data_IF_908248570859
#
_entry.id   IF_908248570859
#
_cell.length_a   1.000
_cell.length_b   1.000
_cell.length_c   1.000
_cell.angle_alpha   90.00
_cell.angle_beta   90.00
_cell.angle_gamma   90.00
#
_symmetry.space_group_name_H-M   'P 1'
#
loop_
_entity.id
_entity.type
_entity.pdbx_description
1 polymer ?
#
# COMPACT_ATOMS: atom_id res chain seq x y z
N UNK A 1 18.70 45.79 2.00
CA UNK A 1 18.92 46.38 2.88
C UNK A 1 18.62 47.57 2.77
N UNK A 2 19.58 48.54 2.23
CA UNK A 2 19.56 49.71 1.93
C UNK A 2 18.05 50.30 1.65
N UNK A 3 17.59 49.28 0.27
CA UNK A 3 16.68 49.90 -0.40
C UNK A 3 15.24 49.38 0.03
N UNK A 4 15.31 48.56 0.77
CA UNK A 4 13.82 48.16 2.15
C UNK A 4 14.22 49.24 2.55
N UNK A 5 15.20 49.69 3.55
CA UNK A 5 14.81 51.04 3.90
C UNK A 5 14.53 52.28 3.53
N UNK A 6 14.73 52.31 2.32
CA UNK A 6 14.80 53.42 1.46
C UNK A 6 12.98 53.53 1.23
N UNK A 7 12.24 52.52 0.37
CA UNK A 7 11.28 52.02 0.46
C UNK A 7 10.20 52.40 1.60
N UNK A 8 10.72 52.20 2.59
CA UNK A 8 9.82 52.75 3.43
C UNK A 8 9.87 53.79 4.13
N UNK A 9 10.63 54.73 4.00
CA UNK A 9 11.46 55.71 4.09
C UNK A 9 10.43 56.93 3.15
N UNK A 10 10.05 57.07 2.30
CA UNK A 10 9.53 57.52 1.12
C UNK A 10 7.91 57.94 1.66
N UNK A 11 7.42 58.95 2.02
CA UNK A 11 6.63 59.43 1.75
C UNK A 11 5.65 59.18 1.25
N UNK A 12 5.41 58.89 -0.17
CA UNK A 12 4.61 58.21 -1.27
C UNK A 12 3.71 57.63 -0.97
N UNK A 13 4.25 55.88 -0.08
CA UNK A 13 4.39 54.86 -0.18
C UNK A 13 3.18 54.11 1.10
N UNK A 14 3.42 55.39 2.11
CA UNK A 14 2.74 54.92 3.67
C UNK A 14 2.74 53.74 4.28
N UNK A 15 3.15 52.92 3.49
CA UNK A 15 3.17 50.91 3.89
C UNK A 15 4.57 50.71 4.60
N UNK A 16 4.13 50.26 5.57
CA UNK A 16 5.12 50.02 6.64
C UNK A 16 5.77 48.25 6.80
N UNK A 17 4.50 47.54 5.97
CA UNK A 17 4.94 45.72 6.05
C UNK A 17 6.23 45.89 5.42
N UNK A 18 6.77 46.57 4.13
CA UNK A 18 8.17 45.89 4.28
C UNK A 18 9.36 46.15 5.32
N UNK A 19 9.11 46.63 6.38
CA UNK A 19 10.22 46.54 7.25
C UNK A 19 10.06 44.76 8.26
N UNK A 20 8.97 44.11 8.14
CA UNK A 20 8.80 42.88 8.47
C UNK A 20 10.03 42.28 8.09
N UNK A 21 10.66 42.26 6.95
CA UNK A 21 11.68 42.13 6.56
C UNK A 21 12.79 42.09 7.08
N UNK A 22 13.09 43.45 7.82
CA UNK A 22 14.55 43.89 8.68
C UNK A 22 14.05 43.20 9.91
N UNK A 23 13.22 43.17 10.39
CA UNK A 23 12.98 42.20 11.87
C UNK A 23 13.20 40.47 11.48
N UNK A 24 12.75 40.09 10.27
CA UNK A 24 13.20 38.64 10.57
C UNK A 24 14.58 38.59 10.33
N UNK A 25 15.35 39.62 9.32
CA UNK A 25 16.72 38.98 9.16
C UNK A 25 17.46 39.03 11.07
N UNK A 26 16.89 40.04 11.38
CA UNK A 26 18.37 39.90 12.30
C UNK A 26 17.50 39.15 13.60
N UNK A 27 16.52 38.18 13.58
CA UNK A 27 15.64 36.87 14.08
C UNK A 27 16.63 35.74 12.85
N UNK A 28 16.89 35.87 11.91
CA UNK A 28 17.33 34.79 11.35
C UNK A 28 18.71 33.74 11.94
N UNK A 29 19.71 34.56 12.48
CA UNK A 29 20.89 33.95 13.02
C UNK A 29 20.62 33.33 14.62
N UNK A 30 19.85 33.78 15.33
CA UNK A 30 19.57 33.58 16.48
C UNK A 30 19.48 31.73 17.17
N UNK A 31 18.49 31.00 15.85
CA UNK A 31 17.99 29.90 16.54
C UNK A 31 19.52 28.90 16.40
N UNK A 32 19.98 29.37 14.92
CA UNK A 32 21.45 28.68 14.34
C UNK A 32 22.65 29.20 15.88
N UNK A 33 22.71 30.24 16.09
CA UNK A 33 23.68 30.53 17.56
C UNK A 33 23.07 29.81 18.65
N UNK A 34 22.24 29.29 18.89
CA UNK A 34 21.58 28.88 20.16
C UNK A 34 21.96 27.46 19.90
N UNK A 35 21.40 26.59 18.96
CA UNK A 35 22.41 25.40 18.35
C UNK A 35 23.45 25.17 18.65
N UNK A 36 24.27 26.06 17.91
CA UNK A 36 25.86 25.83 17.76
C UNK A 36 26.15 25.82 19.44
N UNK A 37 25.54 27.11 20.44
CA UNK A 37 26.40 27.20 21.87
C UNK A 37 25.83 25.85 22.14
N UNK A 38 24.93 25.25 22.36
CA UNK A 38 24.12 23.89 23.02
C UNK A 38 25.18 22.83 22.39
N UNK A 39 25.67 22.60 20.83
CA UNK A 39 26.60 21.66 20.43
C UNK A 39 28.07 22.02 21.35
N UNK A 40 28.78 23.01 21.17
CA UNK A 40 29.29 23.32 21.33
C UNK A 40 29.73 23.08 22.88
N UNK A 41 28.69 23.11 24.40
CA UNK A 41 28.87 22.77 25.41
C UNK A 41 28.55 21.35 25.65
N UNK A 42 27.76 20.40 24.98
CA UNK A 42 27.59 19.20 24.71
C UNK A 42 28.76 18.71 24.36
N UNK A 43 29.77 19.08 23.19
CA UNK A 43 31.28 18.17 22.80
C UNK A 43 32.12 17.38 23.70
N UNK A 44 31.79 18.59 24.95
CA UNK A 44 33.38 17.78 25.79
C UNK A 44 32.46 17.06 26.61
N UNK A 45 31.36 16.35 26.99
CA UNK A 45 30.95 15.28 27.63
C UNK A 45 30.15 14.79 27.16
N UNK A 46 30.62 12.91 26.04
CA UNK A 46 30.28 11.77 25.53
C UNK A 46 30.31 12.12 23.99
N UNK A 47 30.89 11.76 23.00
CA UNK A 47 30.75 11.44 21.99
C UNK A 47 29.36 10.07 21.83
N UNK A 48 28.46 10.51 21.16
CA UNK A 48 27.34 10.04 20.75
C UNK A 48 26.20 10.36 21.00
N UNK A 49 24.98 11.54 20.73
CA UNK A 49 24.20 11.64 20.24
C UNK A 49 23.51 12.74 19.38
N UNK A 50 22.72 12.65 18.08
CA UNK A 50 21.70 13.27 17.76
C UNK A 50 21.71 14.78 17.49
N UNK A 51 21.99 14.79 16.03
CA UNK A 51 21.91 15.97 15.79
C UNK A 51 20.52 16.67 15.24
N UNK A 52 19.52 16.10 16.23
CA UNK A 52 18.00 16.36 16.12
C UNK A 52 18.43 18.26 16.47
N UNK A 53 19.17 18.65 17.25
CA UNK A 53 18.83 19.91 17.62
C UNK A 53 19.49 21.02 16.33
N UNK A 54 20.21 20.80 15.62
CA UNK A 54 21.14 21.40 14.49
C UNK A 54 19.68 21.18 13.13
N UNK A 55 19.34 20.37 13.07
CA UNK A 55 18.23 19.70 12.24
C UNK A 55 16.79 20.88 12.46
N UNK A 56 16.44 21.03 13.92
CA UNK A 56 15.83 21.79 14.42
C UNK A 56 15.72 23.46 14.16
N UNK A 57 16.72 23.62 14.32
CA UNK A 57 17.23 25.27 14.15
C UNK A 57 17.33 25.46 12.64
N UNK A 58 18.31 24.83 11.62
CA UNK A 58 17.65 24.70 10.30
C UNK A 58 16.02 25.06 10.36
N UNK A 59 15.08 24.12 10.54
CA UNK A 59 14.01 24.24 10.36
C UNK A 59 13.14 25.24 10.63
N UNK A 60 14.06 25.73 11.73
CA UNK A 60 13.21 27.11 12.30
C UNK A 60 13.70 28.49 11.82
N UNK A 61 14.94 28.31 11.07
CA UNK A 61 15.25 29.13 10.06
C UNK A 61 14.57 29.28 9.09
N UNK A 62 14.79 28.26 8.33
CA UNK A 62 13.85 27.81 6.95
C UNK A 62 12.33 28.82 7.42
N UNK A 63 12.03 28.46 8.02
CA UNK A 63 10.70 28.65 8.22
C UNK A 63 10.58 30.63 8.47
N UNK A 64 11.50 30.90 9.27
CA UNK A 64 11.82 32.49 9.38
C UNK A 64 11.69 33.54 7.81
N UNK A 65 12.85 32.51 7.33
CA UNK A 65 12.98 33.29 5.66
C UNK A 65 11.75 33.09 5.03
N UNK A 66 10.90 32.18 5.13
CA UNK A 66 9.90 31.59 4.10
C UNK A 66 8.70 32.93 4.35
N UNK A 67 8.87 32.84 5.93
CA UNK A 67 8.12 33.82 6.30
C UNK A 67 8.65 35.87 6.69
N UNK A 68 9.66 35.76 5.98
CA UNK A 68 10.01 37.14 5.58
C UNK A 68 9.30 37.48 4.16
N UNK A 69 9.14 36.86 3.45
CA UNK A 69 8.76 37.09 2.01
C UNK A 69 7.21 36.66 1.81
N UNK A 70 6.84 35.61 2.80
CA UNK A 70 5.54 35.38 2.70
C UNK A 70 4.39 36.71 3.39
N UNK A 71 4.73 37.10 4.36
CA UNK A 71 3.71 37.91 5.50
C UNK A 71 3.62 39.41 5.10
N UNK A 72 4.28 39.70 4.35
CA UNK A 72 4.93 41.20 3.14
C UNK A 72 3.59 41.11 2.59
N UNK A 73 3.56 40.21 1.49
CA UNK A 73 2.88 39.64 0.39
C UNK A 73 1.30 39.87 1.05
N UNK A 74 1.34 39.03 1.58
CA UNK A 74 -0.27 38.85 2.56
C UNK A 74 -0.77 40.09 2.71
N UNK A 75 -0.11 40.81 3.52
CA UNK A 75 -0.22 41.79 3.96
C UNK A 75 -0.81 42.88 3.25
N UNK A 76 -0.04 42.76 1.96
CA UNK A 76 -0.44 43.69 0.89
C UNK A 76 -1.60 43.48 0.27
N UNK A 77 -2.21 42.39 0.22
CA UNK A 77 -3.52 41.43 -0.43
C UNK A 77 -4.78 42.06 0.41
N UNK A 78 -4.53 42.04 1.77
CA UNK A 78 -5.37 42.18 2.98
C UNK A 78 -6.19 43.88 2.78
N UNK A 79 -7.44 43.40 2.40
CA UNK A 79 -8.31 44.79 2.54
C UNK A 79 -8.58 45.35 3.91
N UNK A 80 -8.06 46.53 4.12
CA UNK A 80 -8.38 47.60 5.30
C UNK A 80 -9.95 47.24 5.63
N UNK A 81 -11.27 47.02 4.83
CA UNK A 81 -12.69 47.35 5.57
C UNK A 81 -12.97 46.41 5.92
N UNK A 82 -12.81 45.11 5.56
CA UNK A 82 -13.72 43.67 5.44
C UNK A 82 -13.02 42.87 6.32
N UNK A 83 -13.30 42.61 8.25
CA UNK A 83 -12.79 41.69 8.51
C UNK A 83 -13.92 40.48 8.46
N UNK A 84 -13.27 39.24 7.49
CA UNK A 84 -14.35 38.42 7.08
C UNK A 84 -14.66 37.63 8.46
N UNK A 85 -16.38 38.02 9.27
CA UNK A 85 -16.55 37.79 10.35
C UNK A 85 -16.32 35.97 9.62
N UNK A 86 -16.02 34.98 10.31
CA UNK A 86 -16.28 33.61 9.71
C UNK A 86 -17.46 33.61 10.63
N UNK A 87 -18.65 33.75 10.20
CA UNK A 87 -20.11 33.90 10.80
C UNK A 87 -20.90 32.22 10.03
N UNK A 88 -20.85 31.37 11.17
CA UNK A 88 -21.69 30.14 10.28
C UNK A 88 -23.44 30.56 10.70
N UNK A 89 -23.78 31.09 9.87
CA UNK A 89 -25.48 31.56 9.80
C UNK A 89 -26.21 32.37 8.41
N UNK A 90 -25.89 31.01 7.40
CA UNK A 90 -26.77 31.51 6.82
C UNK A 90 -28.28 30.53 6.90
N UNK A 91 -29.14 31.30 6.69
CA UNK A 91 -30.75 30.67 7.12
C UNK A 91 -31.36 29.54 6.02
N UNK A 92 -30.48 29.04 5.08
CA UNK A 92 -30.47 28.10 4.24
C UNK A 92 -30.29 26.73 5.04
N UNK A 93 -29.09 26.91 5.58
CA UNK A 93 -28.40 25.69 6.09
C UNK A 93 -29.21 25.52 7.92
N UNK A 94 -30.56 25.97 8.41
CA UNK A 94 -31.59 25.96 9.35
C UNK A 94 -32.74 25.01 8.43
N UNK A 95 -33.47 25.10 7.05
CA UNK A 95 -33.95 24.91 6.44
C UNK A 95 -33.36 22.44 6.35
N UNK A 96 -32.36 22.95 5.92
CA UNK A 96 -31.93 21.59 5.57
C UNK A 96 -31.50 20.44 7.15
N UNK A 97 -31.67 21.38 7.60
CA UNK A 97 -30.86 20.46 9.42
C UNK A 97 -32.44 19.91 9.46
N UNK A 98 -33.44 20.95 9.95
CA UNK A 98 -34.83 20.49 10.24
C UNK A 98 -35.12 19.05 9.33
N UNK A 99 -35.37 19.02 8.38
CA UNK A 99 -35.53 18.40 6.85
C UNK A 99 -35.30 16.91 7.12
N UNK A 100 -33.59 16.82 8.04
CA UNK A 100 -32.87 15.97 8.12
C UNK A 100 -33.36 15.23 9.35
N UNK A 101 -33.60 15.81 10.66
CA UNK A 101 -34.23 15.54 12.01
C UNK A 101 -35.67 15.15 11.96
N UNK A 102 -36.41 15.78 10.85
CA UNK A 102 -37.82 14.66 10.55
C UNK A 102 -38.00 13.25 10.05
N UNK A 103 -36.56 12.84 9.37
CA UNK A 103 -36.42 11.77 8.73
C UNK A 103 -35.83 10.95 9.35
N UNK A 104 -34.80 11.17 10.62
CA UNK A 104 -34.33 10.39 11.38
C UNK A 104 -35.53 10.12 12.79
N UNK A 105 -36.29 9.37 12.62
CA UNK A 105 -36.59 9.14 13.70
C UNK A 105 -36.13 8.12 14.16
N UNK A 106 -35.40 8.09 15.41
CA UNK A 106 -34.70 6.92 15.47
C UNK A 106 -35.18 5.37 15.70
N UNK A 107 -34.79 4.65 14.92
CA UNK A 107 -34.69 2.76 14.50
C UNK A 107 -34.83 2.26 15.52
N UNK A 108 -35.13 3.00 17.18
CA UNK A 108 -35.84 2.46 18.02
C UNK A 108 -37.17 2.82 18.71
N UNK A 109 -38.19 4.01 18.34
CA UNK A 109 -39.16 3.96 18.36
C UNK A 109 -40.16 3.32 17.16
N UNK A 110 -40.67 2.87 17.70
CA UNK A 110 -41.94 2.24 16.92
C UNK A 110 -43.23 2.78 17.21
N UNK A 111 -43.98 3.33 16.14
CA UNK A 111 -45.46 4.09 15.82
C UNK A 111 -46.43 3.19 16.38
N UNK A 112 -47.44 3.29 17.22
CA UNK A 112 -48.63 2.91 17.47
C UNK A 112 -49.30 2.30 16.43
N UNK A 113 -49.20 3.41 15.45
CA UNK A 113 -50.28 2.81 13.77
C UNK A 113 -49.65 1.63 13.13
N UNK A 114 -48.16 1.67 13.20
CA UNK A 114 -47.50 0.48 12.63
C UNK A 114 -47.61 -1.25 13.16
N UNK A 115 -47.94 -0.91 14.71
CA UNK A 115 -48.02 -2.21 15.31
C UNK A 115 -49.54 -2.64 15.13
N UNK A 116 -50.86 -1.51 14.77
CA UNK A 116 -51.91 -1.74 14.36
C UNK A 116 -51.58 -2.55 12.86
N UNK A 117 -51.42 -1.93 11.98
CA UNK A 117 -51.23 -2.19 10.67
C UNK A 117 -50.45 -3.80 10.29
N UNK A 118 -49.77 -4.31 11.13
CA UNK A 118 -49.36 -5.70 11.19
C UNK A 118 -47.92 -5.63 9.64
N UNK A 119 -47.34 -4.25 9.82
CA UNK A 119 -46.56 -4.20 8.72
C UNK A 119 -45.02 -4.27 9.34
N UNK A 120 -45.40 -4.40 10.97
CA UNK A 120 -43.66 -4.20 11.09
C UNK A 120 -43.48 -6.16 11.29
N UNK A 121 -44.12 -6.90 11.56
CA UNK A 121 -43.69 -7.83 11.76
C UNK A 121 -43.26 -8.56 10.39
N UNK A 122 -43.37 -8.35 8.89
CA UNK A 122 -43.14 -8.58 7.90
C UNK A 122 -41.57 -7.49 7.52
N UNK A 123 -41.76 -6.10 8.44
CA UNK A 123 -40.13 -5.58 8.40
C UNK A 123 -39.39 -5.84 8.74
N UNK A 124 -39.36 -6.41 10.37
CA UNK A 124 -38.95 -7.67 11.26
C UNK A 124 -38.47 -8.97 10.63
N UNK A 125 -39.30 -9.41 9.93
CA UNK A 125 -38.76 -10.88 9.05
C UNK A 125 -37.62 -10.44 8.60
N UNK A 126 -38.18 -9.55 7.26
CA UNK A 126 -37.36 -9.14 5.87
C UNK A 126 -36.18 -8.65 6.36
N UNK A 127 -35.90 -7.67 7.87
CA UNK A 127 -34.55 -7.63 8.50
C UNK A 127 -33.58 -8.80 9.11
N UNK A 128 -34.64 -9.99 9.61
CA UNK A 128 -33.52 -11.08 10.28
C UNK A 128 -33.11 -11.52 8.44
N UNK A 129 -34.10 -12.02 7.44
CA UNK A 129 -33.69 -12.94 6.60
C UNK A 129 -32.48 -11.80 5.48
N UNK A 130 -32.30 -11.09 5.88
CA UNK A 130 -31.88 -9.56 4.88
C UNK A 130 -30.01 -10.24 5.91
N UNK A 131 -30.16 -9.98 7.09
CA UNK A 131 -28.85 -9.99 8.39
C UNK A 131 -28.25 -11.26 8.48
N UNK A 132 -29.29 -12.36 8.13
CA UNK A 132 -28.68 -13.81 7.92
C UNK A 132 -28.39 -13.96 6.68
N UNK A 133 -28.61 -13.54 5.44
CA UNK A 133 -28.25 -13.96 4.18
C UNK A 133 -26.98 -12.73 4.35
N UNK A 134 -26.70 -11.64 4.43
CA UNK A 134 -25.31 -10.52 4.74
C UNK A 134 -24.45 -11.51 5.34
N UNK A 135 -25.12 -12.05 7.12
CA UNK A 135 -23.85 -12.67 7.72
C UNK A 135 -23.10 -13.98 7.21
N UNK A 136 -24.38 -14.52 6.50
CA UNK A 136 -23.39 -15.93 5.62
C UNK A 136 -22.74 -15.53 4.48
N UNK A 137 -22.87 -14.41 3.57
CA UNK A 137 -22.19 -13.34 2.52
C UNK A 137 -21.11 -12.90 3.16
N UNK A 138 -20.94 -12.53 4.31
CA UNK A 138 -19.39 -12.08 5.23
C UNK A 138 -18.76 -13.15 5.63
N UNK A 139 -19.16 -14.75 6.37
CA UNK A 139 -18.65 -15.38 6.65
C UNK A 139 -18.11 -16.24 5.32
N UNK A 140 -18.85 -16.58 3.95
CA UNK A 140 -17.95 -16.97 2.60
C UNK A 140 -16.89 -15.83 2.81
N UNK A 141 -16.88 -14.65 2.20
CA UNK A 141 -16.13 -14.04 2.22
C UNK A 141 -14.99 -14.02 3.18
N UNK A 142 -15.26 -13.91 4.54
CA UNK A 142 -14.10 -14.33 5.43
C UNK A 142 -13.54 -15.97 5.44
N UNK A 143 -13.92 -16.82 4.98
CA UNK A 143 -13.44 -17.65 4.32
C UNK A 143 -12.55 -18.00 2.76
N UNK A 144 -12.96 -17.46 1.96
CA UNK A 144 -12.63 -16.87 0.81
C UNK A 144 -10.89 -16.38 0.94
N UNK A 145 -11.18 -15.36 1.96
CA UNK A 145 -9.91 -13.95 2.35
C UNK A 145 -8.66 -15.46 3.09
N UNK A 146 -9.50 -16.00 3.91
CA UNK A 146 -8.51 -16.92 4.58
C UNK A 146 -8.57 -17.82 3.87
N UNK A 147 -8.62 -18.15 3.07
CA UNK A 147 -8.25 -19.04 2.03
C UNK A 147 -6.85 -18.99 1.03
N UNK A 148 -7.40 -17.64 0.56
CA UNK A 148 -6.26 -16.60 -0.07
C UNK A 148 -5.06 -16.47 1.09
N UNK A 149 -4.89 -15.75 1.93
CA UNK A 149 -4.38 -15.47 2.95
C UNK A 149 -3.54 -16.88 3.75
N UNK A 150 -4.09 -18.30 3.10
CA UNK A 150 -3.47 -19.22 3.53
C UNK A 150 -2.27 -19.55 2.62
N UNK A 151 -2.83 -19.09 1.08
CA UNK A 151 -2.08 -19.29 -0.19
C UNK A 151 -0.72 -18.66 -0.46
N UNK A 152 -1.38 -17.31 0.62
CA UNK A 152 -0.69 -16.15 0.52
C UNK A 152 0.36 -16.49 1.51
N UNK A 153 0.34 -16.62 2.77
CA UNK A 153 1.15 -16.93 3.81
C UNK A 153 2.32 -18.38 3.42
N UNK A 154 1.84 -19.00 2.97
CA UNK A 154 2.74 -20.38 2.33
C UNK A 154 4.26 -19.31 1.05
N UNK A 155 3.66 -18.38 0.38
CA UNK A 155 4.86 -17.60 -0.21
C UNK A 155 5.33 -16.08 0.92
N UNK A 156 4.96 -15.74 1.65
CA UNK A 156 4.91 -14.60 2.45
C UNK A 156 6.00 -15.06 3.54
N UNK A 157 6.01 -15.99 3.97
CA UNK A 157 7.02 -16.71 5.18
C UNK A 157 8.06 -16.43 4.86
N UNK A 158 8.97 -15.86 4.07
CA UNK A 158 10.56 -16.22 3.57
C UNK A 158 11.03 -14.23 3.60
N UNK A 159 10.16 -13.58 4.23
CA UNK A 159 10.43 -11.98 4.06
C UNK A 159 10.34 -11.20 5.29
N UNK A 160 11.13 -11.42 5.88
CA UNK A 160 10.65 -9.93 7.32
C UNK A 160 9.95 -11.11 8.09
N UNK A 161 10.44 -11.79 8.96
CA UNK A 161 9.74 -11.91 10.32
C UNK A 161 10.58 -11.70 11.28
N UNK A 162 10.13 -10.77 12.19
CA UNK A 162 9.80 -10.07 13.44
C UNK A 162 11.45 -11.00 14.34
N UNK A 163 12.43 -10.24 14.60
CA UNK A 163 13.32 -11.37 15.22
C UNK A 163 13.10 -11.64 16.73
N UNK A 164 13.00 -12.84 16.47
CA UNK A 164 12.39 -13.53 17.66
C UNK A 164 13.23 -13.53 19.07
N UNK A 165 13.57 -13.79 20.03
CA UNK A 165 14.70 -14.39 20.80
C UNK A 165 15.14 -15.45 20.35
N UNK A 166 16.27 -16.36 21.02
CA UNK A 166 16.35 -17.52 20.51
C UNK A 166 15.82 -18.34 21.62
N UNK A 167 15.30 -18.34 22.29
CA UNK A 167 14.25 -18.94 23.39
C UNK A 167 12.80 -18.98 22.66
N UNK A 168 12.49 -17.62 22.28
CA UNK A 168 10.93 -17.73 21.54
C UNK A 168 11.42 -18.90 20.31
N UNK A 169 12.30 -18.71 19.56
CA UNK A 169 12.65 -19.97 18.31
C UNK A 169 12.42 -21.24 18.78
N UNK A 170 13.43 -21.44 19.96
CA UNK A 170 13.02 -22.85 20.52
C UNK A 170 11.79 -23.54 20.75
N UNK A 171 10.91 -22.93 21.19
CA UNK A 171 9.95 -22.76 21.86
C UNK A 171 9.08 -23.33 20.64
N UNK A 172 9.13 -22.49 19.91
CA UNK A 172 7.77 -22.63 18.54
C UNK A 172 8.42 -23.64 17.56
N UNK A 173 9.94 -23.85 17.63
CA UNK A 173 9.99 -24.84 17.37
C UNK A 173 9.65 -26.32 17.44
N UNK A 174 9.79 -25.74 19.09
CA UNK A 174 9.38 -27.29 20.00
C UNK A 174 7.84 -27.29 19.80
N UNK A 175 6.87 -26.34 19.38
CA UNK A 175 5.88 -26.36 19.44
C UNK A 175 5.45 -27.27 18.12
N UNK A 176 5.86 -26.20 17.15
CA UNK A 176 5.63 -27.02 15.85
C UNK A 176 6.08 -28.08 15.46
N UNK A 177 7.01 -28.82 16.44
CA UNK A 177 7.32 -30.48 16.22
C UNK A 177 6.46 -31.17 16.86
N UNK A 178 5.74 -30.75 17.99
CA UNK A 178 4.95 -31.43 19.35
C UNK A 178 3.76 -31.42 18.12
N UNK A 179 2.98 -30.44 17.55
CA UNK A 179 2.03 -30.35 16.68
C UNK A 179 2.19 -30.99 15.55
N UNK A 180 3.14 -31.35 14.68
CA UNK A 180 3.31 -32.13 13.63
C UNK A 180 3.33 -33.29 14.12
N UNK A 181 3.71 -33.82 14.78
CA UNK A 181 4.06 -35.03 15.93
C UNK A 181 2.12 -35.56 15.95
N UNK A 182 1.55 -34.94 16.43
CA UNK A 182 0.02 -35.22 16.99
C UNK A 182 -0.70 -34.95 15.89
N UNK A 183 -0.33 -34.14 14.60
CA UNK A 183 -1.36 -34.51 13.50
C UNK A 183 -1.36 -36.08 13.09
N UNK A 184 -2.64 -36.54 12.66
CA UNK A 184 -2.97 -37.69 12.40
C UNK A 184 -2.34 -38.15 11.54
N UNK A 185 -1.15 -39.46 11.03
CA UNK A 185 -0.73 -39.52 9.81
C UNK A 185 -1.79 -39.16 8.62
N UNK A 186 -1.65 -38.71 8.10
CA UNK A 186 -2.63 -38.54 6.22
C UNK A 186 -2.80 -39.46 5.68
N UNK A 187 -3.49 -40.16 5.40
CA UNK A 187 -3.46 -41.56 4.84
C UNK A 187 -2.91 -41.59 3.13
N UNK A 188 -2.26 -40.70 2.84
CA UNK A 188 -1.49 -40.07 1.64
C UNK A 188 0.15 -40.13 1.86
N UNK A 189 0.59 -40.23 3.38
CA UNK A 189 1.70 -40.46 3.77
C UNK A 189 2.04 -41.92 3.63
N UNK A 190 0.88 -42.74 3.90
CA UNK A 190 1.33 -44.13 4.04
C UNK A 190 1.74 -44.49 1.81
N UNK A 191 1.35 -43.66 1.40
CA UNK A 191 1.48 -43.76 0.38
C UNK A 191 3.06 -43.89 -0.58
N UNK A 192 3.77 -43.43 0.08
CA UNK A 192 5.54 -42.81 -0.07
C UNK A 192 6.19 -44.40 0.36
N UNK A 193 6.08 -44.62 1.46
CA UNK A 193 6.30 -46.30 2.32
C UNK A 193 5.38 -47.26 1.34
N UNK A 194 4.62 -46.99 1.10
CA UNK A 194 3.53 -48.05 0.04
C UNK A 194 4.38 -48.49 -1.26
N UNK A 195 4.57 -46.87 -1.79
CA UNK A 195 5.41 -46.84 -2.91
C UNK A 195 6.64 -47.35 -3.07
N UNK A 196 7.34 -46.99 -2.33
CA UNK A 196 8.84 -47.90 -2.48
C UNK A 196 8.83 -49.28 -1.81
N UNK A 197 7.72 -49.78 -1.10
CA UNK A 197 7.32 -51.26 -0.80
C UNK A 197 6.83 -52.13 -2.22
N UNK A 198 6.15 -51.23 -2.57
CA UNK A 198 5.31 -52.04 -4.27
C UNK A 198 6.12 -51.70 -5.19
N UNK A 199 7.24 -50.83 -5.21
CA UNK A 199 8.61 -50.55 -6.41
C UNK A 199 9.81 -50.95 -6.59
N UNK A 200 10.13 -50.61 -5.10
CA UNK A 200 11.46 -51.15 -4.94
C UNK A 200 12.00 -51.94 -4.10
N UNK A 201 11.17 -53.32 -3.55
CA UNK A 201 11.56 -54.24 -2.69
C UNK A 201 10.53 -54.88 -3.21
N UNK A 202 11.22 -56.14 -3.57
CA UNK A 202 10.70 -57.71 -4.24
C UNK A 202 10.10 -58.11 -2.56
N UNK A 203 8.99 -59.11 -2.22
CA UNK A 203 8.41 -59.58 -1.25
C UNK A 203 9.30 -60.43 -0.63
N UNK A 204 10.39 -61.01 -1.75
CA UNK A 204 11.46 -62.01 -1.20
C UNK A 204 12.78 -61.36 -0.34
N UNK A 205 12.86 -59.63 -0.39
CA UNK A 205 13.92 -58.62 -0.17
C UNK A 205 13.24 -58.06 1.34
N UNK A 206 12.11 -58.62 1.67
CA UNK A 206 11.09 -58.05 3.39
C UNK A 206 11.56 -59.04 4.15
N UNK A 207 12.61 -60.52 3.52
CA UNK A 207 12.57 -61.27 4.32
C UNK A 207 14.26 -61.10 5.38
N UNK A 208 14.48 -60.15 5.78
CA UNK A 208 15.54 -60.66 6.70
C UNK A 208 15.39 -60.23 8.06
N UNK A 209 14.46 -61.49 8.89
CA UNK A 209 14.99 -61.86 9.42
C UNK A 209 15.70 -63.08 10.18
N UNK A 210 16.70 -62.83 10.52
CA UNK A 210 17.91 -63.30 10.34
C UNK A 210 17.76 -65.28 11.45
N UNK A 211 16.95 -65.78 11.01
CA UNK A 211 16.60 -67.29 11.09
C UNK A 211 17.75 -67.92 11.88
N UNK A 212 18.93 -67.54 11.73
CA UNK A 212 20.13 -67.77 12.87
C UNK A 212 19.66 -67.78 14.40
N UNK A 213 19.00 -66.71 14.64
CA UNK A 213 18.55 -66.42 16.04
C UNK A 213 17.92 -66.94 16.31
N UNK A 214 17.00 -67.15 16.04
CA UNK A 214 15.53 -68.83 16.12
C UNK A 214 16.22 -69.67 16.28
N UNK A 215 16.65 -70.44 15.41
CA UNK A 215 17.09 -71.73 15.27
C UNK A 215 18.28 -71.78 16.67
N UNK A 216 19.00 -70.76 17.28
CA UNK A 216 20.03 -70.86 18.30
C UNK A 216 19.03 -70.50 19.69
N UNK A 217 18.14 -69.80 19.87
CA UNK A 217 16.83 -69.81 20.32
C UNK A 217 16.26 -71.07 20.86
N UNK A 218 16.02 -71.78 19.44
CA UNK A 218 15.07 -73.09 19.55
C UNK A 218 15.89 -74.45 20.42
N UNK A 219 17.42 -74.39 20.06
CA UNK A 219 18.55 -74.90 20.68
C UNK A 219 18.79 -74.58 22.17
N UNK A 220 18.54 -73.25 22.69
CA UNK A 220 18.41 -73.48 23.70
C UNK A 220 17.35 -73.61 25.13
N UNK A 221 16.05 -73.85 24.56
CA UNK A 221 14.94 -74.63 25.16
C UNK A 221 15.21 -75.90 25.93
N UNK A 222 14.93 -75.79 27.17
CA UNK A 222 15.25 -77.06 28.29
C UNK A 222 14.40 -78.07 27.52
N UNK A 223 15.27 -79.07 27.52
CA UNK A 223 14.77 -80.56 26.83
C UNK A 223 13.44 -81.33 27.22
N UNK A 224 13.33 -80.66 28.20
CA UNK A 224 11.67 -81.04 29.08
C UNK A 224 10.58 -80.57 28.43
N UNK A 225 10.64 -79.22 27.95
CA UNK A 225 9.26 -78.36 27.12
C UNK A 225 9.23 -78.81 25.79
N UNK A 226 10.77 -79.49 25.55
CA UNK A 226 10.70 -79.95 23.32
C UNK A 226 9.74 -81.15 23.75
N UNK A 227 9.31 -81.90 24.63
CA UNK A 227 8.73 -83.28 24.80
C UNK A 227 7.01 -82.98 25.10
N UNK A 228 6.73 -81.71 25.05
CA UNK A 228 5.19 -81.76 24.66
C UNK A 228 4.29 -81.82 23.31
N UNK A 229 3.73 -82.51 23.08
CA UNK A 229 3.11 -82.53 21.77
C UNK A 229 2.81 -81.38 21.14
N UNK A 230 2.31 -80.33 21.57
CA UNK A 230 2.13 -79.11 21.42
C UNK A 230 3.22 -77.91 20.88
N UNK A 231 4.35 -78.59 21.19
CA UNK A 231 5.52 -77.77 21.32
C UNK A 231 5.84 -77.02 19.92
N UNK A 232 6.09 -77.75 18.68
CA UNK A 232 6.37 -77.08 17.99
C UNK A 232 5.06 -76.12 17.00
N UNK A 233 3.93 -76.08 17.59
CA UNK A 233 2.64 -75.28 17.56
C UNK A 233 3.05 -74.05 17.71
N UNK A 234 3.21 -73.57 18.98
CA UNK A 234 3.54 -73.03 20.08
C UNK A 234 5.09 -72.01 19.75
N UNK A 235 5.96 -73.11 19.08
CA UNK A 235 7.03 -72.48 19.00
C UNK A 235 6.85 -71.30 17.35
N UNK A 236 5.94 -72.03 16.61
CA UNK A 236 5.74 -71.13 15.02
C UNK A 236 4.80 -70.59 15.29
N UNK A 237 3.86 -70.01 16.15
CA UNK A 237 3.64 -69.19 16.54
C UNK A 237 4.04 -67.65 17.14
N UNK A 238 4.95 -68.33 18.28
CA UNK A 238 6.19 -67.61 18.47
C UNK A 238 6.95 -66.57 17.32
N UNK A 239 7.18 -67.80 16.20
CA UNK A 239 8.20 -67.27 15.45
C UNK A 239 7.20 -66.25 14.36
N UNK A 240 6.20 -66.44 13.94
CA UNK A 240 5.31 -65.91 13.40
C UNK A 240 5.17 -64.28 14.22
N UNK A 241 4.78 -64.31 15.46
CA UNK A 241 4.75 -62.95 16.28
C UNK A 241 5.88 -62.46 16.18
N UNK A 242 6.93 -63.19 16.57
CA UNK A 242 8.34 -61.86 16.81
C UNK A 242 8.94 -61.46 15.14
N UNK A 243 8.22 -62.14 14.06
CA UNK A 243 8.73 -61.59 12.74
C UNK A 243 7.84 -60.31 12.10
N UNK A 244 6.61 -60.61 12.65
CA UNK A 244 5.49 -59.35 12.58
C UNK A 244 6.02 -58.36 13.16
N UNK A 245 6.32 -58.10 14.96
CA UNK A 245 7.04 -56.96 15.35
C UNK A 245 7.97 -56.60 14.95
N UNK A 246 8.90 -57.75 14.51
CA UNK A 246 10.16 -56.91 13.26
C UNK A 246 9.93 -56.16 12.38
N UNK A 247 8.61 -56.51 11.28
CA UNK A 247 8.34 -55.79 10.41
C UNK A 247 7.65 -54.50 10.74
N UNK A 248 7.15 -54.65 12.25
CA UNK A 248 6.33 -53.81 12.41
C UNK A 248 7.38 -52.34 13.07
N UNK A 249 8.32 -52.71 13.56
CA UNK A 249 9.52 -51.75 14.28
C UNK A 249 10.54 -51.24 12.75
N UNK A 250 10.51 -52.17 11.49
CA UNK A 250 11.01 -51.70 10.45
C UNK A 250 10.09 -50.58 9.75
N UNK A 251 8.56 -50.65 9.75
CA UNK A 251 7.69 -49.50 10.07
C UNK A 251 7.56 -48.40 9.97
N UNK A 252 8.48 -48.66 11.65
CA UNK A 252 8.03 -46.99 12.30
C UNK A 252 8.96 -45.98 11.35
N UNK A 253 8.46 -45.12 10.88
CA UNK A 253 9.89 -44.07 10.65
C UNK A 253 10.66 -43.64 11.66
N UNK A 254 11.77 -43.22 11.36
CA UNK A 254 12.84 -42.68 12.12
C UNK A 254 12.19 -41.17 12.39
N UNK A 255 12.89 -41.14 13.87
CA UNK A 255 12.29 -39.58 14.13
C UNK A 255 12.94 -38.42 13.48
N UNK A 256 12.60 -38.23 12.04
CA UNK A 256 13.28 -36.67 11.90
C UNK A 256 13.58 -35.92 12.25
N UNK A 257 15.28 -35.88 12.61
CA UNK A 257 15.56 -34.99 13.17
C UNK A 257 15.68 -33.49 12.33
N UNK A 258 14.38 -33.18 12.46
CA UNK A 258 14.12 -31.21 12.06
C UNK A 258 15.99 -30.55 12.54
N UNK A 259 16.83 -30.31 11.40
CA UNK A 259 17.58 -28.85 11.92
C UNK A 259 17.02 -27.87 12.40
N UNK A 260 17.65 -27.91 13.47
CA UNK A 260 17.36 -26.68 14.31
C UNK A 260 18.08 -25.70 13.24
N UNK A 261 17.07 -24.88 12.71
CA UNK A 261 17.63 -23.59 11.96
C UNK A 261 17.41 -22.27 12.80
N UNK A 262 17.74 -21.71 13.38
CA UNK A 262 18.20 -20.85 14.24
C UNK A 262 18.62 -19.38 12.79
N UNK A 263 17.59 -18.56 12.50
CA UNK A 263 17.99 -17.56 11.46
C UNK A 263 18.24 -16.23 13.12
N UNK A 264 19.61 -15.20 11.90
CA UNK A 264 19.85 -14.43 12.82
C UNK A 264 18.91 -13.32 12.52
N UNK A 265 18.83 -11.75 12.86
CA UNK A 265 17.82 -10.93 12.84
C UNK A 265 18.55 -10.39 11.54
N UNK A 266 17.30 -9.98 10.52
CA UNK A 266 17.99 -9.40 9.10
C UNK A 266 18.01 -8.56 9.24
N UNK A 267 19.24 -7.31 8.89
CA UNK A 267 19.22 -5.68 9.63
C UNK A 267 18.54 -4.95 8.64
N UNK A 268 17.99 -5.35 7.74
CA UNK A 268 16.87 -4.64 6.48
C UNK A 268 15.79 -4.96 7.31
N UNK A 269 15.06 -5.69 7.97
CA UNK A 269 13.49 -5.91 8.10
C UNK A 269 13.03 -5.01 8.41
N UNK A 270 13.05 -3.70 9.70
CA UNK A 270 12.26 -2.78 10.03
C UNK A 270 12.39 -1.71 8.82
N UNK A 271 13.64 -1.58 7.90
CA UNK A 271 13.36 -0.39 6.94
C UNK A 271 12.35 -0.86 5.82
N UNK A 272 12.55 -2.85 5.40
CA UNK A 272 11.14 -2.83 4.75
C UNK A 272 9.78 -2.69 5.29
N UNK A 273 9.68 -3.05 6.50
CA UNK A 273 8.26 -2.77 7.08
C UNK A 273 7.90 -1.56 7.61
N UNK A 274 8.72 -0.11 7.90
CA UNK A 274 8.59 0.62 7.61
C UNK A 274 8.55 1.65 6.13
N UNK A 275 8.96 1.24 5.18
CA UNK A 275 8.58 1.14 3.60
C UNK A 275 7.52 0.45 3.31
N UNK A 276 6.87 -0.39 3.85
CA UNK A 276 6.25 -1.45 3.50
C UNK A 276 4.67 -0.66 3.71
N UNK A 277 4.83 -0.20 4.90
CA UNK A 277 3.90 0.55 6.05
C UNK A 277 3.60 2.18 5.24
N UNK A 278 4.64 2.99 4.90
CA UNK A 278 4.66 4.35 3.95
C UNK A 278 4.02 3.97 2.82
N UNK A 279 4.50 2.88 2.20
CA UNK A 279 3.55 2.35 0.81
C UNK A 279 2.24 2.45 1.10
N UNK A 280 2.14 1.64 1.50
CA UNK A 280 0.47 1.25 2.10
C UNK A 280 -0.37 2.35 2.43
N UNK A 281 -0.12 3.45 3.76
CA UNK A 281 -0.53 4.86 4.16
C UNK A 281 -0.51 5.55 3.21
N UNK A 282 0.33 6.21 2.55
CA UNK A 282 1.15 7.47 2.12
C UNK A 282 0.53 7.03 0.11
N UNK A 283 1.31 6.25 -0.23
CA UNK A 283 0.96 5.83 -1.83
C UNK A 283 0.37 5.10 -2.19
N UNK A 284 -0.65 4.35 -1.43
CA UNK A 284 -1.95 3.26 -1.52
C UNK A 284 -2.14 2.67 -2.98
N UNK A 285 -0.51 2.07 -3.30
CA UNK A 285 -0.36 1.09 -4.57
C UNK A 285 -1.12 0.01 -3.88
N UNK A 286 -1.49 -0.68 -3.06
CA UNK A 286 -2.63 -1.48 -2.90
C UNK A 286 -3.96 -1.10 -3.50
N UNK A 287 -4.66 0.24 -3.94
CA UNK A 287 -6.19 0.39 -4.01
C UNK A 287 -6.12 0.35 -5.80
N UNK A 288 -7.20 -0.62 -5.77
CA UNK A 288 -7.89 -1.12 -6.84
C UNK A 288 -8.01 0.48 -7.99
N UNK A 289 -8.69 1.27 -7.50
CA UNK A 289 -8.79 2.44 -8.35
C UNK A 289 -7.73 3.58 -8.43
N UNK A 290 -6.59 3.26 -8.14
CA UNK A 290 -4.98 3.57 -8.46
C UNK A 290 -4.57 3.07 -9.74
N UNK A 291 -4.90 1.81 -9.71
CA UNK A 291 -4.50 0.69 -10.43
C UNK A 291 -5.46 0.42 -12.23
N UNK A 292 -6.22 0.98 -11.91
CA UNK A 292 -7.20 1.12 -12.43
C UNK A 292 -7.00 2.56 -13.53
N UNK A 293 -6.87 3.47 -12.62
CA UNK A 293 -6.90 4.94 -13.61
C UNK A 293 -5.25 4.22 -14.10
N UNK A 294 -4.29 3.97 -13.76
CA UNK A 294 -3.18 3.79 -14.44
C UNK A 294 -3.76 2.65 -15.53
N UNK A 295 -3.97 1.89 -15.38
CA UNK A 295 -4.40 0.96 -16.81
C UNK A 295 -5.00 1.61 -17.54
N UNK A 296 -5.87 2.54 -17.44
CA UNK A 296 -6.51 3.23 -18.81
C UNK A 296 -5.80 4.22 -18.72
N UNK A 297 -5.15 4.71 -18.78
CA UNK A 297 -4.29 5.86 -18.85
C UNK A 297 -3.57 5.43 -19.68
N UNK A 298 -2.80 4.30 -19.65
CA UNK A 298 -1.44 3.51 -20.62
C UNK A 298 -2.25 2.56 -21.72
N UNK A 299 -3.57 2.18 -21.80
CA UNK A 299 -4.53 1.59 -22.93
C UNK A 299 -4.96 2.41 -23.64
N UNK A 300 -5.45 3.63 -23.02
CA UNK A 300 -6.46 4.27 -24.04
C UNK A 300 -6.05 5.79 -24.59
N UNK A 301 -5.41 6.68 -23.34
CA UNK A 301 -4.38 8.04 -23.51
C UNK A 301 -2.93 8.22 -23.47
N UNK A 302 -2.40 6.84 -23.55
CA UNK A 302 -0.29 6.76 -23.78
C UNK A 302 -0.79 7.76 -24.78
N UNK A 303 -0.74 7.51 -25.80
CA UNK A 303 -0.53 8.27 -27.61
C UNK A 303 -1.42 9.60 -27.68
N UNK A 304 -2.29 10.06 -26.75
CA UNK A 304 -3.03 11.42 -26.62
C UNK A 304 -1.81 12.30 -26.29
N UNK A 305 -1.75 13.80 -27.66
CA UNK A 305 -1.07 14.69 -27.40
C UNK A 305 -2.22 15.67 -27.58
N UNK A 306 -1.74 16.59 -26.80
CA UNK A 306 -2.72 18.09 -26.75
C UNK A 306 -2.09 18.50 -27.77
N UNK A 307 -1.43 18.70 -28.61
CA UNK A 307 -1.47 19.63 -30.08
C UNK A 307 -0.62 18.37 -30.66
N UNK A 308 -1.25 18.30 -31.94
CA UNK A 308 -1.08 17.78 -33.40
C UNK A 308 0.04 18.68 -34.43
N UNK A 309 0.82 18.68 -34.80
CA UNK A 309 1.43 19.52 -35.42
C UNK A 309 0.37 19.54 -36.92
N UNK A 310 -0.15 18.51 -37.44
CA UNK A 310 -1.05 18.58 -38.46
C UNK A 310 -2.23 19.60 -38.03
N UNK A 311 -2.53 19.84 -37.14
CA UNK A 311 -4.17 20.63 -36.82
C UNK A 311 -3.57 21.75 -36.46
N UNK A 312 -1.75 21.95 -36.88
CA UNK A 312 -1.79 23.81 -36.94
C UNK A 312 -1.83 24.24 -38.64
N UNK A 313 -1.99 23.55 -39.78
CA UNK A 313 -2.25 23.67 -40.87
C UNK A 313 -1.13 23.48 -41.72
N UNK A 314 -0.80 23.98 -42.85
CA UNK A 314 -0.01 23.94 -44.36
C UNK A 314 1.03 25.23 -43.75
N UNK A 315 1.83 24.67 -43.12
CA UNK A 315 3.37 25.90 -43.62
C UNK A 315 3.50 26.26 -44.98
N UNK A 316 3.78 27.63 -45.07
CA UNK A 316 3.89 28.52 -43.69
C UNK A 316 2.80 29.35 -43.04
N UNK A 317 2.62 29.35 -41.60
CA UNK A 317 1.83 29.95 -41.10
C UNK A 317 1.83 31.68 -40.24
N UNK A 318 1.30 32.30 -40.75
CA UNK A 318 1.59 33.62 -40.21
C UNK A 318 2.09 33.91 -38.70
N UNK A 319 3.34 34.46 -37.85
CA UNK A 319 3.09 34.51 -36.80
C UNK A 319 1.87 35.13 -35.88
N UNK A 320 1.28 35.86 -36.56
CA UNK A 320 0.36 36.63 -35.69
C UNK A 320 -1.00 35.30 -35.39
N UNK A 321 -0.93 34.89 -36.42
CA UNK A 321 -2.24 33.30 -36.52
C UNK A 321 -1.59 32.14 -35.60
N UNK A 322 -0.77 31.99 -35.27
CA UNK A 322 -0.10 30.74 -34.48
C UNK A 322 -0.73 30.56 -32.99
N UNK A 323 -0.08 31.49 -32.25
CA UNK A 323 -1.12 31.79 -30.98
C UNK A 323 -2.69 31.84 -30.89
N UNK A 324 -3.51 32.41 -31.71
CA UNK A 324 -4.93 32.19 -31.71
C UNK A 324 -4.89 30.48 -31.51
N UNK A 325 -4.53 30.10 -32.93
CA UNK A 325 -4.69 28.88 -33.35
C UNK A 325 -4.08 27.74 -32.22
N UNK A 326 -3.32 28.05 -31.32
CA UNK A 326 -2.99 27.06 -30.68
C UNK A 326 -3.22 26.93 -29.64
N UNK A 327 -3.94 27.87 -29.08
CA UNK A 327 -4.89 28.44 -27.71
C UNK A 327 -6.31 27.39 -27.97
N UNK A 328 -6.69 27.53 -29.33
CA UNK A 328 -8.03 26.89 -29.57
C UNK A 328 -7.75 25.38 -29.86
N UNK A 329 -6.80 25.02 -30.26
CA UNK A 329 -6.40 23.55 -30.12
C UNK A 329 -6.08 23.01 -28.79
N UNK A 330 -5.47 23.71 -27.81
CA UNK A 330 -5.03 23.80 -26.06
C UNK A 330 -6.36 23.64 -25.81
N UNK A 331 -7.57 24.46 -26.17
CA UNK A 331 -8.60 24.30 -25.51
C UNK A 331 -9.56 23.00 -25.82
N UNK A 332 -9.71 22.82 -27.17
CA UNK A 332 -10.64 21.94 -27.33
C UNK A 332 -9.77 20.05 -26.50
N UNK A 333 -8.49 20.51 -26.66
CA UNK A 333 -7.68 19.31 -25.70
C UNK A 333 -8.36 19.36 -24.33
N UNK A 334 -8.04 20.19 -23.55
CA UNK A 334 -8.69 20.37 -22.42
C UNK A 334 -10.28 19.67 -22.21
N UNK A 335 -11.21 20.14 -23.43
CA UNK A 335 -12.30 19.68 -23.55
C UNK A 335 -12.72 18.35 -23.09
N UNK A 336 -11.72 18.09 -24.33
CA UNK A 336 -11.81 16.35 -24.22
C UNK A 336 -11.27 15.76 -23.55
N UNK A 337 -10.10 16.12 -22.32
CA UNK A 337 -9.34 15.61 -21.24
C UNK A 337 -10.53 15.81 -20.03
N UNK A 338 -11.08 16.67 -20.27
CA UNK A 338 -12.67 16.85 -19.17
C UNK A 338 -14.19 16.03 -19.55
N UNK A 339 -14.18 16.12 -20.22
CA UNK A 339 -15.04 15.39 -20.76
C UNK A 339 -15.18 13.53 -20.89
N UNK A 340 -14.29 13.76 -21.25
CA UNK A 340 -13.72 11.67 -21.50
C UNK A 340 -12.65 11.39 -20.59
N UNK A 341 -11.22 11.88 -20.14
CA UNK A 341 -10.37 10.99 -19.25
C UNK A 341 -11.26 11.65 -18.10
N UNK A 342 -11.16 12.64 -17.81
CA UNK A 342 -11.44 12.81 -16.18
C UNK A 342 -12.73 11.99 -15.94
N UNK A 343 -14.16 12.35 -16.70
CA UNK A 343 -15.09 11.46 -16.60
C UNK A 343 -14.93 10.07 -15.90
N UNK A 344 -14.14 9.41 -17.03
CA UNK A 344 -14.00 7.72 -16.56
C UNK A 344 -13.20 7.76 -15.84
N UNK A 345 -12.23 8.64 -15.51
CA UNK A 345 -11.49 8.71 -14.02
C UNK A 345 -12.19 8.55 -12.46
N UNK A 346 -13.68 9.16 -12.81
CA UNK A 346 -14.57 9.49 -12.08
C UNK A 346 -15.85 8.44 -11.80
N UNK A 347 -15.59 7.87 -12.70
CA UNK A 347 -16.46 6.77 -13.21
C UNK A 347 -15.93 5.17 -11.66
N UNK A 348 -14.83 5.39 -12.20
CA UNK A 348 -14.27 4.36 -10.98
C UNK A 348 -14.43 4.61 -9.75
N UNK A 349 -14.20 5.83 -9.63
CA UNK A 349 -14.79 6.48 -7.87
C UNK A 349 -16.41 6.15 -7.51
N UNK A 350 -16.60 6.11 -8.39
CA UNK A 350 -18.25 6.03 -8.18
C UNK A 350 -18.66 4.36 -8.02
N UNK A 351 -18.41 3.69 -9.00
CA UNK A 351 -17.81 2.17 -8.94
C UNK A 351 -17.93 1.73 -7.94
N UNK A 352 -16.33 1.71 -7.30
CA UNK A 352 -15.84 1.07 -6.71
C UNK A 352 -16.19 1.88 -4.90
N UNK A 353 -16.97 2.23 -4.94
CA UNK A 353 -17.03 3.35 -3.70
C UNK A 353 -16.26 2.66 -2.13
N UNK A 354 -16.63 0.77 -2.12
CA UNK A 354 -16.07 0.02 -1.52
C UNK A 354 -14.28 0.56 -0.88
N UNK A 355 -13.85 0.68 -2.30
CA UNK A 355 -12.35 0.50 -1.85
C UNK A 355 -11.84 2.05 -1.11
N UNK A 356 -12.55 3.42 -1.29
CA UNK A 356 -12.04 4.41 -0.83
C UNK A 356 -13.28 4.55 0.35
N UNK A 357 -14.12 4.33 0.56
CA UNK A 357 -15.05 4.82 1.74
C UNK A 357 -14.49 4.10 3.26
N UNK A 358 -13.67 3.15 3.18
CA UNK A 358 -12.60 2.69 4.47
C UNK A 358 -12.06 3.35 4.81
N UNK A 359 -11.49 4.89 4.16
CA UNK A 359 -10.89 5.64 4.78
C UNK A 359 -11.70 6.96 5.21
N UNK A 360 -13.11 6.66 5.25
CA UNK A 360 -13.99 7.72 6.21
C UNK A 360 -13.95 6.93 7.29
N UNK A 361 -13.74 7.85 8.36
CA UNK A 361 -14.19 7.51 9.36
C UNK A 361 -15.72 7.93 9.64
N UNK A 362 -17.03 7.13 10.99
CA UNK A 362 -17.98 7.48 10.82
C UNK A 362 -18.11 8.63 12.19
N UNK A 363 -17.49 9.03 12.71
CA UNK A 363 -17.38 9.77 14.03
C UNK A 363 -17.25 11.28 13.53
N UNK A 364 -18.23 12.13 14.83
CA UNK A 364 -18.39 13.47 14.39
C UNK A 364 -17.35 14.03 14.32
N UNK A 365 -16.02 14.03 15.35
CA UNK A 365 -15.37 14.31 15.70
C UNK A 365 -13.75 13.67 14.74
N UNK A 366 -13.68 12.66 13.99
CA UNK A 366 -13.02 11.82 12.84
C UNK A 366 -12.10 12.83 12.21
N UNK A 367 -10.99 12.13 11.78
CA UNK A 367 -9.90 13.29 10.82
C UNK A 367 -10.14 12.61 9.82
N UNK A 368 -10.39 13.59 8.79
CA UNK A 368 -10.04 13.75 7.13
C UNK A 368 -8.75 13.26 6.67
N UNK A 369 -7.64 13.29 7.51
CA UNK A 369 -6.31 13.53 7.15
C UNK A 369 -6.02 12.21 6.40
N UNK A 370 -6.78 10.98 6.79
CA UNK A 370 -6.55 9.86 5.32
C UNK A 370 -7.13 9.54 4.51
N UNK A 371 -8.59 10.38 4.15
CA UNK A 371 -9.20 10.41 3.06
C UNK A 371 -8.65 11.45 2.51
N UNK A 372 -8.15 12.46 3.14
CA UNK A 372 -7.23 13.94 2.08
C UNK A 372 -6.14 12.86 1.53
N UNK A 373 -5.44 12.56 2.41
CA UNK A 373 -3.57 11.99 2.03
C UNK A 373 -4.35 10.70 0.70
N UNK A 374 -5.34 10.52 0.72
CA UNK A 374 -5.75 8.74 -0.49
C UNK A 374 -5.88 10.09 -1.56
N UNK A 375 -6.73 11.24 -1.84
CA UNK A 375 -7.15 12.24 -2.57
C UNK A 375 -5.97 12.79 -3.50
N UNK A 376 -4.90 13.60 -2.01
CA UNK A 376 -3.75 13.76 -2.93
C UNK A 376 -2.99 13.19 -3.30
N UNK A 377 -2.76 11.41 -3.07
CA UNK A 377 -2.12 10.53 -3.91
C UNK A 377 -2.95 10.09 -5.39
N UNK A 378 -4.50 10.41 -5.80
CA UNK A 378 -4.53 10.12 -6.74
C UNK A 378 -4.24 11.57 -7.58
N UNK A 379 -4.96 12.65 -6.94
CA UNK A 379 -4.07 14.30 -7.83
C UNK A 379 -2.94 13.81 -7.80
N UNK A 380 -1.68 13.76 -7.53
CA UNK A 380 -0.25 13.41 -8.06
C UNK A 380 -0.22 12.11 -8.97
N UNK A 381 -0.76 11.21 -8.94
CA UNK A 381 -1.21 10.23 -10.41
C UNK A 381 -1.99 10.91 -11.56
N UNK A 382 -2.80 11.76 -10.86
CA UNK A 382 -3.58 12.39 -12.46
C UNK A 382 -2.55 13.28 -13.02
N UNK A 383 -2.40 14.25 -12.46
CA UNK A 383 -1.10 15.47 -12.37
C UNK A 383 0.51 14.80 -13.02
N UNK A 384 0.68 13.74 -12.82
CA UNK A 384 2.15 13.05 -13.48
C UNK A 384 1.64 12.40 -14.54
N UNK A 385 0.47 12.01 -14.91
CA UNK A 385 -0.31 11.34 -16.64
C UNK A 385 -0.31 12.64 -17.49
N UNK A 386 -1.07 13.56 -16.80
CA UNK A 386 -1.27 15.36 -17.42
C UNK A 386 0.00 15.28 -18.11
N UNK A 387 1.13 15.44 -17.29
CA UNK A 387 2.14 16.04 -17.65
C UNK A 387 3.10 14.90 -18.44
N UNK A 388 3.08 13.82 -18.47
CA UNK A 388 3.69 13.11 -19.49
C UNK A 388 3.13 12.88 -21.35
N UNK A 389 1.84 13.10 -21.36
CA UNK A 389 0.97 13.64 -22.22
C UNK A 389 1.41 15.05 -22.88
N UNK A 390 1.40 15.84 -21.77
CA UNK A 390 2.37 17.77 -22.34
C UNK A 390 3.69 17.02 -22.83
N UNK A 391 4.66 16.46 -22.39
CA UNK A 391 6.12 16.07 -22.57
C UNK A 391 6.27 15.86 -23.91
N UNK A 392 5.22 14.73 -23.88
CA UNK A 392 5.49 14.19 -25.08
C UNK A 392 4.67 15.36 -26.21
N UNK A 393 3.86 15.93 -26.11
CA UNK A 393 3.52 17.33 -26.94
C UNK A 393 4.61 18.26 -27.09
N UNK A 394 5.35 18.18 -26.11
CA UNK A 394 6.66 19.42 -26.22
C UNK A 394 8.40 18.93 -26.91
N UNK A 395 8.26 17.57 -26.79
CA UNK A 395 9.24 16.85 -27.58
C UNK A 395 8.77 16.84 -28.88
N UNK A 396 7.74 16.23 -29.35
CA UNK A 396 7.36 16.66 -30.82
C UNK A 396 7.36 17.89 -31.53
N UNK A 397 7.36 18.56 -30.90
CA UNK A 397 6.96 20.34 -31.11
C UNK A 397 9.00 20.70 -31.46
N UNK A 398 9.41 20.25 -30.45
CA UNK A 398 11.37 20.16 -30.74
C UNK A 398 11.50 19.63 -31.63
N UNK A 399 10.86 18.24 -31.75
CA UNK A 399 11.64 17.27 -32.89
C UNK A 399 11.22 17.97 -34.43
N UNK A 400 9.96 19.00 -34.65
CA UNK A 400 9.75 19.76 -35.71
C UNK A 400 11.13 20.81 -35.78
N UNK A 401 10.83 21.53 -34.47
CA UNK A 401 12.05 22.49 -34.77
C UNK A 401 13.71 21.64 -35.25
N UNK A 402 14.00 20.84 -34.98
CA UNK A 402 15.08 20.18 -35.05
C UNK A 402 15.53 19.75 -36.45
N UNK A 403 14.11 19.64 -37.06
CA UNK A 403 14.40 19.06 -38.57
C UNK A 403 14.74 20.68 -40.03
N UNK A 404 14.43 21.16 -38.76
CA UNK A 404 14.79 23.37 -39.24
C UNK A 404 16.65 23.50 -38.78
N UNK A 405 17.33 22.59 -38.24
CA UNK A 405 18.35 22.82 -37.28
C UNK A 405 19.76 23.46 -38.26
N UNK A 406 19.72 22.50 -39.61
CA UNK A 406 20.81 23.16 -40.05
C UNK A 406 20.36 24.32 -41.35
N UNK A 407 19.47 24.60 -40.66
CA UNK A 407 19.17 26.60 -41.55
C UNK A 407 18.27 26.26 -42.88
N UNK A 408 17.55 27.64 -43.34
CA UNK A 408 16.91 27.30 -44.86
C UNK A 408 18.03 27.49 -45.33
N UNK A 409 18.35 26.27 -46.47
CA UNK A 409 19.27 26.53 -47.66
C UNK A 409 18.34 27.56 -49.14
N UNK A 410 18.96 28.50 -48.55
CA UNK A 410 18.52 29.54 -49.85
C UNK A 410 19.35 30.02 -50.24
N UNK A 411 19.12 29.23 -52.37
CA UNK A 411 19.69 29.08 -53.15
C UNK A 411 19.51 30.87 -53.85
N UNK A 412 20.40 31.51 -53.74
CA UNK A 412 20.76 32.64 -54.50
C UNK A 412 20.69 33.80 -53.09
N UNK A 413 21.23 35.01 -53.98
CA UNK A 413 21.29 35.90 -53.47
C UNK A 413 20.04 36.95 -52.61
N UNK A 414 20.08 37.11 -51.31
CA UNK A 414 19.26 37.43 -50.17
C UNK A 414 19.09 39.09 -51.03
N UNK A 415 17.59 39.12 -51.06
CA UNK A 415 17.21 40.75 -50.98
C UNK A 415 16.15 40.67 -50.01
N UNK A 416 15.91 42.19 -49.40
CA UNK A 416 15.21 42.55 -48.32
C UNK A 416 13.90 42.77 -49.25
N UNK A 417 12.82 41.97 -48.02
CA UNK A 417 10.95 42.42 -49.06
C UNK A 417 11.30 41.05 -50.25
N UNK A 418 11.38 40.23 -50.28
CA UNK A 418 11.84 39.66 -51.16
C UNK A 418 10.36 38.31 -50.81
N UNK A 419 9.58 38.41 -49.46
CA UNK A 419 8.85 37.75 -48.11
C UNK A 419 7.19 38.49 -48.18
N UNK A 420 7.71 39.93 -48.52
CA UNK A 420 6.30 40.87 -48.50
C UNK A 420 5.30 40.48 -49.46
N UNK A 421 4.61 40.19 -49.26
CA UNK A 421 3.13 40.49 -50.49
C UNK A 421 1.88 41.01 -49.83
#
# INVERSE_FOLDING_TARGET
>A
MTFVILGCALPAYKVWWPFFVVLFYILVPVPIMIARHYTNNFNNLENVSNNSCLELAVFITTGIVISSFALPIVLARSPVNDPMKFTNSSPEYKKYKNEQNLNSLSNNIISLKDLADGTWLWRKTQKTQIHKKCKSKMLKRQKQENKMITKEKVFQIIEAEIPKSVEEKVDGILIETNKKQMEPIKQEDHSKPIYFKNHCISDSDLDYYDNIHLKQARKRIIGRLRKLEDFNELVMELEIEIIDTYKQFLIKPLPEKHPLIIRAPVPWHQYKLTATHFMHYNLFIGNEILRNIQSLYFNKYHDVMIIKLHDLGTIPISANEIEPKMNLLCNEAVDRLIKHWLAEAAEFFLEKKYAWSCFIEKHYNASTALIEKYFRSVNTLLSRQLRMMIMKTLNNFRDFFMEYSKGNYFKGDYKDLVFYK
#
